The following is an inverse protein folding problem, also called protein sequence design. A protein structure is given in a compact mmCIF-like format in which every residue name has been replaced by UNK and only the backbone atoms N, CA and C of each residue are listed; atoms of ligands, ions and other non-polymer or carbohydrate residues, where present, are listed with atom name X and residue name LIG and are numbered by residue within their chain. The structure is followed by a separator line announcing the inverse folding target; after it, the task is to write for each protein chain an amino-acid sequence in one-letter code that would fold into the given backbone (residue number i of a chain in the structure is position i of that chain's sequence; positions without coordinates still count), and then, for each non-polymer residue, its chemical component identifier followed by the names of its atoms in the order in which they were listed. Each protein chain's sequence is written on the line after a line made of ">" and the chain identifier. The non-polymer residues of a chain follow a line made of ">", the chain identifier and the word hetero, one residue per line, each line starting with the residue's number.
data_IF_331997271519
#
_entry.id   IF_331997271519
#
_cell.length_a   1.000
_cell.length_b   1.000
_cell.length_c   1.000
_cell.angle_alpha   90.00
_cell.angle_beta   90.00
_cell.angle_gamma   90.00
#
_symmetry.space_group_name_H-M   'P 1'
#
loop_
_entity.id
_entity.type
_entity.pdbx_description
1 polymer ?
#
# COMPACT_ATOMS: atom_id res chain seq x y z
N UNK A 1 21.82 -26.33 11.48
CA UNK A 1 22.26 -25.08 11.98
C UNK A 1 21.40 -23.85 12.36
N UNK A 2 20.40 -23.70 12.93
CA UNK A 2 19.55 -22.72 13.16
C UNK A 2 20.37 -21.45 13.67
N UNK A 3 20.06 -20.54 12.61
CA UNK A 3 20.44 -18.73 12.38
C UNK A 3 19.48 -18.39 13.13
N UNK A 4 19.55 -17.97 14.54
CA UNK A 4 18.17 -17.25 15.29
C UNK A 4 18.07 -15.76 14.65
N UNK A 5 17.14 -15.45 14.28
CA UNK A 5 17.10 -14.17 13.67
C UNK A 5 17.28 -13.03 14.81
N UNK A 6 18.10 -12.37 14.24
CA UNK A 6 18.84 -11.39 15.09
C UNK A 6 17.64 -10.06 14.78
N UNK A 7 17.40 -9.41 16.01
CA UNK A 7 16.42 -8.50 16.92
C UNK A 7 17.12 -7.43 16.87
N UNK A 8 16.99 -6.78 15.75
CA UNK A 8 17.81 -5.37 15.55
C UNK A 8 16.99 -4.55 16.40
N UNK A 9 17.61 -4.41 17.52
CA UNK A 9 17.22 -3.05 18.59
C UNK A 9 16.96 -1.47 17.81
N UNK A 10 15.94 -0.87 17.90
CA UNK A 10 15.54 0.61 17.45
C UNK A 10 16.43 1.13 17.90
N UNK A 11 16.80 2.29 17.07
CA UNK A 11 17.50 3.43 17.37
C UNK A 11 16.86 4.59 18.37
N UNK A 12 17.57 5.10 19.10
CA UNK A 12 16.70 6.64 20.18
C UNK A 12 15.90 7.58 19.14
N UNK A 13 15.84 7.60 17.81
CA UNK A 13 15.32 8.50 17.22
C UNK A 13 13.72 7.99 16.46
N UNK A 14 13.88 6.62 16.33
CA UNK A 14 12.62 5.96 16.03
C UNK A 14 11.51 5.84 17.41
N UNK A 15 12.34 5.52 18.32
CA UNK A 15 11.48 5.45 19.58
C UNK A 15 11.19 6.60 19.32
N UNK A 16 11.70 7.89 19.39
CA UNK A 16 11.46 9.30 19.33
C UNK A 16 9.84 9.23 18.75
N UNK A 17 10.37 9.39 17.42
CA UNK A 17 9.29 9.34 16.15
C UNK A 17 8.23 8.50 16.28
N UNK A 18 8.26 7.41 17.14
CA UNK A 18 7.34 6.81 17.04
C UNK A 18 6.68 7.03 18.12
N UNK A 19 6.95 8.12 19.08
CA UNK A 19 6.03 8.55 20.18
C UNK A 19 5.84 9.97 19.80
N UNK A 20 6.09 10.56 18.85
CA UNK A 20 6.01 12.02 18.25
C UNK A 20 4.43 11.42 17.11
N UNK A 21 4.44 10.30 16.42
CA UNK A 21 3.69 9.93 15.58
C UNK A 21 2.17 10.04 16.56
N UNK A 22 1.94 9.80 17.84
CA UNK A 22 1.01 9.84 18.63
C UNK A 22 0.78 11.51 19.37
N UNK A 23 1.00 12.64 19.00
CA UNK A 23 1.35 13.54 20.00
C UNK A 23 0.59 14.85 19.65
N UNK A 24 -0.91 15.24 19.53
CA UNK A 24 -1.10 16.60 18.90
C UNK A 24 -1.39 17.86 19.91
N UNK A 25 -0.25 19.20 18.96
CA UNK A 25 -0.05 20.03 19.70
C UNK A 25 -1.65 21.26 18.85
N UNK A 26 -2.12 21.78 20.46
CA UNK A 26 -2.88 23.00 20.31
C UNK A 26 -2.51 24.43 20.14
N UNK A 27 -2.39 25.37 19.17
CA UNK A 27 -1.89 26.55 19.51
C UNK A 27 -2.49 27.53 21.00
N UNK A 28 -4.17 27.16 20.97
CA UNK A 28 -4.97 27.38 22.37
C UNK A 28 -6.22 26.97 22.06
N UNK A 29 -6.62 26.79 23.36
CA UNK A 29 -5.76 26.41 24.74
C UNK A 29 -4.87 25.58 24.43
N UNK A 30 -3.43 26.04 25.39
CA UNK A 30 -2.24 25.00 25.28
C UNK A 30 -2.84 23.98 25.98
N UNK A 31 -3.14 22.77 25.18
CA UNK A 31 -3.46 21.81 25.83
C UNK A 31 -2.44 20.40 24.63
N UNK A 32 -2.41 19.24 25.34
CA UNK A 32 -1.08 18.05 24.81
C UNK A 32 -2.63 17.14 24.58
N UNK A 33 -3.48 17.00 23.64
CA UNK A 33 -4.52 15.63 23.71
C UNK A 33 -3.63 14.41 23.02
N UNK A 34 -3.68 13.66 23.42
CA UNK A 34 -3.39 11.91 22.92
C UNK A 34 -4.94 11.60 22.31
N UNK A 35 -4.71 11.69 21.27
CA UNK A 35 -5.66 10.53 20.46
C UNK A 35 -6.89 11.46 20.33
N UNK A 36 -7.01 12.43 19.78
CA UNK A 36 -8.22 13.25 19.57
C UNK A 36 -9.14 12.71 19.11
N UNK A 37 -10.48 12.52 18.95
CA UNK A 37 -12.01 11.76 18.46
C UNK A 37 -12.66 12.63 17.28
N UNK A 38 -12.27 13.62 16.49
CA UNK A 38 -12.59 14.64 15.88
C UNK A 38 -12.10 14.16 14.11
N UNK A 39 -12.80 13.35 13.33
CA UNK A 39 -12.11 13.35 11.82
C UNK A 39 -12.64 14.41 11.28
N UNK A 40 -12.62 14.94 10.20
CA UNK A 40 -13.29 15.51 8.93
C UNK A 40 -13.93 14.59 8.19
N UNK A 41 -13.75 13.40 7.76
CA UNK A 41 -14.75 12.66 6.94
C UNK A 41 -15.97 12.18 8.17
N UNK A 42 -16.91 12.62 7.63
CA UNK A 42 -18.17 12.19 8.50
C UNK A 42 -18.59 10.80 8.19
N UNK A 43 -19.75 10.35 8.67
CA UNK A 43 -20.68 9.18 8.30
C UNK A 43 -21.24 9.44 6.87
N UNK A 44 -21.46 10.58 6.36
CA UNK A 44 -22.13 10.73 5.01
C UNK A 44 -21.12 10.51 4.01
N UNK A 45 -19.90 10.76 4.72
CA UNK A 45 -18.84 11.13 3.20
C UNK A 45 -18.24 9.33 3.18
N UNK A 46 -18.45 8.05 4.51
CA UNK A 46 -18.12 6.76 4.13
C UNK A 46 -19.60 6.18 3.68
N UNK A 47 -20.79 6.79 3.57
CA UNK A 47 -21.50 5.97 3.14
C UNK A 47 -21.63 5.82 1.36
N UNK A 48 -20.93 7.26 0.70
CA UNK A 48 -21.36 7.66 -0.64
C UNK A 48 -19.56 6.86 -0.83
N UNK A 49 -18.42 7.14 -0.08
CA UNK A 49 -17.44 6.27 -0.68
C UNK A 49 -17.58 4.72 -0.67
N UNK A 50 -18.60 3.94 0.13
CA UNK A 50 -19.49 2.64 0.19
C UNK A 50 -19.96 2.53 -0.74
N UNK A 51 -20.44 3.29 -1.50
CA UNK A 51 -21.55 3.04 -2.71
C UNK A 51 -20.98 3.11 -3.65
N UNK A 52 -19.71 3.69 -4.10
CA UNK A 52 -18.76 4.16 -5.27
C UNK A 52 -17.48 3.13 -5.69
N UNK A 53 -16.97 2.42 -4.05
CA UNK A 53 -16.08 1.64 -4.10
C UNK A 53 -16.12 0.41 -4.78
N UNK A 54 -14.89 0.05 -5.46
CA UNK A 54 -14.76 -1.54 -5.83
C UNK A 54 -13.12 -2.21 -5.85
N UNK A 55 -13.47 -2.90 -5.63
CA UNK A 55 -12.27 -4.41 -5.53
C UNK A 55 -11.14 -4.20 -6.51
N UNK A 56 -9.87 -3.39 -6.14
CA UNK A 56 -8.64 -2.71 -6.62
C UNK A 56 -8.51 -1.70 -6.79
N UNK A 57 -9.47 -0.36 -6.11
CA UNK A 57 -9.40 0.74 -6.16
C UNK A 57 -8.07 1.05 -4.76
N UNK A 58 -7.18 1.74 -5.10
CA UNK A 58 -6.26 2.89 -4.33
C UNK A 58 -6.88 3.55 -3.58
N UNK A 59 -6.70 3.76 -1.86
CA UNK A 59 -6.96 4.34 -1.20
C UNK A 59 -6.01 5.45 -0.52
N UNK A 60 -6.09 6.42 -0.37
CA UNK A 60 -5.22 7.30 0.01
C UNK A 60 -6.13 8.32 1.16
N UNK A 61 -5.06 8.33 2.55
CA UNK A 61 -5.46 8.98 3.39
C UNK A 61 -4.74 9.92 4.27
N UNK A 62 -5.17 10.72 4.70
CA UNK A 62 -4.52 11.82 6.12
C UNK A 62 -5.20 11.59 7.50
N UNK A 63 -4.28 11.55 8.44
CA UNK A 63 -4.85 12.15 9.45
C UNK A 63 -3.96 13.66 9.90
N UNK A 64 -5.31 14.92 9.86
CA UNK A 64 -4.18 15.89 10.17
C UNK A 64 -3.41 16.55 11.84
N UNK A 65 -3.26 15.44 12.56
CA UNK A 65 -3.25 15.35 13.35
C UNK A 65 -2.41 14.91 14.34
N UNK A 66 -1.51 14.41 13.68
CA UNK A 66 0.14 14.03 13.81
C UNK A 66 1.06 15.16 13.33
N UNK A 67 2.05 15.89 14.18
CA UNK A 67 3.34 16.79 14.40
C UNK A 67 4.12 16.81 12.71
N UNK A 68 3.85 15.30 12.07
CA UNK A 68 4.39 15.25 10.82
C UNK A 68 4.05 15.57 9.84
N UNK A 69 3.19 16.03 9.71
CA UNK A 69 1.84 16.34 8.54
C UNK A 69 2.72 18.23 8.63
N UNK A 70 2.54 18.51 9.39
CA UNK A 70 3.07 20.69 9.90
C UNK A 70 4.31 20.57 8.84
N UNK A 71 5.09 19.83 9.03
CA UNK A 71 6.88 19.44 8.62
C UNK A 71 6.74 19.35 7.41
N UNK A 72 5.59 18.34 6.35
CA UNK A 72 6.06 17.98 5.26
C UNK A 72 5.42 18.18 4.10
N UNK A 73 4.00 19.24 4.06
CA UNK A 73 3.46 20.10 3.16
C UNK A 73 2.63 18.99 2.35
N UNK A 74 2.57 17.52 2.41
CA UNK A 74 2.09 16.41 1.90
C UNK A 74 0.21 16.73 1.91
N UNK A 75 -0.22 16.11 0.87
CA UNK A 75 -1.63 15.83 0.79
C UNK A 75 -2.05 14.64 1.70
N UNK A 76 -1.57 13.41 0.93
CA UNK A 76 -1.63 12.01 1.86
C UNK A 76 -0.44 11.31 2.41
N UNK A 77 -0.55 11.15 3.73
CA UNK A 77 0.40 10.24 4.53
C UNK A 77 0.09 8.93 4.35
N UNK A 78 -1.02 8.09 3.56
CA UNK A 78 -0.92 6.68 4.09
C UNK A 78 -1.78 6.34 3.33
N UNK A 79 -1.56 5.13 2.75
CA UNK A 79 -2.15 4.67 1.16
C UNK A 79 -2.47 2.97 1.86
N UNK A 80 -3.44 2.67 0.90
CA UNK A 80 -4.33 1.28 1.02
C UNK A 80 -5.28 0.63 -0.18
N UNK A 81 -5.17 -0.56 -0.27
CA UNK A 81 -5.37 -1.05 -1.02
C UNK A 81 -6.72 -2.22 -0.90
N UNK A 82 -7.67 -1.79 -1.89
CA UNK A 82 -9.24 -2.44 -1.43
C UNK A 82 -9.06 -3.17 -1.70
N UNK A 83 -9.57 -4.53 -0.89
CA UNK A 83 -9.75 -5.98 -1.69
C UNK A 83 -11.62 -6.65 -2.07
N UNK A 84 -12.50 -5.36 -0.57
CA UNK A 84 -13.14 -5.95 -1.07
C UNK A 84 -13.45 -6.98 0.42
N UNK A 85 -14.75 -8.68 -0.32
CA UNK A 85 -14.86 -9.33 0.86
C UNK A 85 -13.66 -10.50 1.31
N UNK A 86 -13.09 -10.21 2.53
CA UNK A 86 -12.04 -11.40 2.72
C UNK A 86 -12.90 -12.01 3.87
N UNK A 87 -12.44 -13.33 3.10
CA UNK A 87 -12.81 -14.59 4.53
C UNK A 87 -11.49 -15.22 5.41
N UNK A 88 -11.84 -16.37 6.31
CA UNK A 88 -11.06 -17.04 6.95
C UNK A 88 -10.45 -18.29 5.78
N UNK A 89 -11.67 -18.15 4.66
CA UNK A 89 -11.17 -19.49 3.97
C UNK A 89 -9.69 -18.88 3.08
N UNK A 90 -9.89 -17.26 2.67
CA UNK A 90 -9.14 -17.04 1.84
C UNK A 90 -7.98 -16.72 2.57
N UNK A 91 -7.70 -16.20 3.77
CA UNK A 91 -7.19 -16.12 4.62
C UNK A 91 -5.82 -17.41 5.06
N UNK A 92 -6.76 -18.68 5.08
CA UNK A 92 -5.85 -20.24 5.01
C UNK A 92 -5.42 -20.63 3.80
N UNK A 93 -5.92 -20.04 2.89
CA UNK A 93 -5.91 -20.61 1.22
C UNK A 93 -4.61 -20.02 0.61
N UNK A 94 -4.56 -18.65 0.82
CA UNK A 94 -4.13 -17.84 -0.70
C UNK A 94 -2.80 -16.83 0.45
N UNK A 95 -3.16 -16.66 1.75
CA UNK A 95 -2.54 -15.77 2.77
C UNK A 95 -1.47 -17.16 3.38
N UNK A 96 -1.84 -18.58 3.65
CA UNK A 96 -1.63 -19.55 4.52
C UNK A 96 -1.57 -19.17 5.85
N UNK A 97 -2.06 -17.88 6.41
CA UNK A 97 -2.13 -17.92 7.53
C UNK A 97 -2.30 -18.89 9.24
N UNK A 98 -1.38 -18.79 10.15
CA UNK A 98 -2.02 -20.20 11.00
C UNK A 98 -3.16 -19.89 11.32
N UNK A 99 -3.07 -18.53 12.28
CA UNK A 99 -4.13 -17.85 12.76
C UNK A 99 -5.26 -16.52 12.00
N UNK A 100 -6.28 -17.20 11.18
CA UNK A 100 -6.71 -16.36 10.38
C UNK A 100 -7.58 -15.28 11.38
N UNK A 101 -8.15 -15.75 12.41
CA UNK A 101 -8.86 -15.09 13.51
C UNK A 101 -8.16 -13.99 14.49
N UNK A 102 -6.69 -13.62 13.88
CA UNK A 102 -6.09 -12.51 14.44
C UNK A 102 -6.37 -11.16 13.29
N UNK A 103 -6.68 -11.57 11.75
CA UNK A 103 -6.76 -10.90 11.11
C UNK A 103 -8.57 -9.99 10.58
N UNK A 104 -9.06 -9.16 10.69
CA UNK A 104 -10.27 -8.55 10.59
C UNK A 104 -10.67 -9.06 8.77
N UNK A 105 -11.71 -9.50 9.11
CA UNK A 105 -12.57 -9.95 7.92
C UNK A 105 -13.68 -9.56 7.98
N UNK A 106 -14.77 -9.38 6.58
CA UNK A 106 -15.74 -8.97 6.28
C UNK A 106 -15.72 -8.55 5.04
N UNK A 107 -16.73 -7.63 4.31
CA UNK A 107 -17.09 -7.87 2.88
C UNK A 107 -16.57 -6.45 2.16
N UNK A 108 -16.12 -5.76 2.88
CA UNK A 108 -15.15 -4.35 2.46
C UNK A 108 -13.94 -3.83 3.55
N UNK A 109 -12.78 -5.03 3.03
CA UNK A 109 -11.13 -4.96 3.84
C UNK A 109 -10.56 -3.75 2.85
N UNK A 110 -9.83 -3.58 3.22
CA UNK A 110 -8.42 -2.80 3.00
C UNK A 110 -7.38 -3.26 3.26
N UNK A 111 -6.25 -3.56 3.25
CA UNK A 111 -4.94 -4.08 3.38
C UNK A 111 -4.13 -2.97 3.25
N UNK A 112 -3.36 -2.73 4.13
CA UNK A 112 -2.19 -1.71 4.68
C UNK A 112 -1.30 -2.06 4.97
N UNK A 113 -0.23 -1.21 5.10
CA UNK A 113 1.09 -1.15 5.80
C UNK A 113 1.16 -0.42 6.76
N UNK A 114 1.60 -0.47 8.26
CA UNK A 114 1.71 0.14 9.24
C UNK A 114 2.95 -0.47 10.15
N UNK A 115 3.43 0.39 11.19
CA UNK A 115 4.92 0.55 11.54
C UNK A 115 5.23 -0.97 11.59
N UNK A 116 4.50 -1.64 12.06
CA UNK A 116 4.70 -3.10 12.63
C UNK A 116 4.38 -4.52 11.78
N UNK A 117 3.58 -4.32 10.61
CA UNK A 117 3.39 -5.15 9.68
C UNK A 117 2.20 -4.33 8.78
N UNK A 118 2.20 -5.65 7.80
CA UNK A 118 0.63 -5.50 6.90
C UNK A 118 -0.62 -5.67 7.23
N UNK A 119 -1.44 -5.03 7.96
CA UNK A 119 -2.71 -5.33 8.50
C UNK A 119 -3.64 -5.62 7.07
N UNK A 120 -5.04 -6.01 7.85
CA UNK A 120 -6.28 -5.76 7.67
C UNK A 120 -7.21 -5.29 8.57
N UNK A 121 -7.62 -4.03 7.49
CA UNK A 121 -8.11 -3.12 8.39
C UNK A 121 -10.35 -2.70 7.62
N UNK A 122 -11.18 -2.74 8.18
CA UNK A 122 -12.40 -2.60 8.33
C UNK A 122 -12.36 -1.48 7.04
N UNK A 123 -13.41 -1.11 5.89
CA UNK A 123 -13.16 -0.18 5.40
C UNK A 123 -13.97 1.38 6.10
N UNK A 124 -15.00 1.03 7.13
CA UNK A 124 -15.12 2.44 7.76
C UNK A 124 -14.30 2.53 8.48
N UNK A 125 -13.70 1.86 8.99
CA UNK A 125 -12.65 2.26 10.47
C UNK A 125 -11.55 2.66 10.03
N UNK A 126 -11.15 2.34 7.91
CA UNK A 126 -10.34 2.89 7.31
C UNK A 126 -10.63 4.35 7.03
N UNK A 127 -12.04 4.76 6.87
CA UNK A 127 -12.17 6.49 6.75
C UNK A 127 -12.55 7.29 7.60
N UNK A 128 -11.83 6.85 9.07
CA UNK A 128 -12.14 7.86 10.05
C UNK A 128 -10.41 8.35 9.85
N UNK A 129 -10.59 9.51 9.03
CA UNK A 129 -9.47 9.94 8.53
C UNK A 129 -10.46 11.65 8.08
N UNK A 130 -9.07 12.60 8.20
CA UNK A 130 -9.17 14.01 7.68
C UNK A 130 -9.42 14.46 6.08
N UNK A 131 -8.69 13.39 5.51
CA UNK A 131 -8.59 13.39 4.14
C UNK A 131 -8.78 11.94 3.18
N UNK A 132 -9.27 11.97 2.67
CA UNK A 132 -9.43 10.65 1.72
C UNK A 132 -9.65 10.64 0.30
N UNK A 133 -8.67 10.26 -0.45
CA UNK A 133 -9.01 10.06 -2.12
C UNK A 133 -9.06 8.25 -2.67
N UNK A 134 -9.45 8.48 -3.60
CA UNK A 134 -10.08 6.96 -4.09
C UNK A 134 -9.65 7.08 -5.57
N UNK A 135 -8.53 6.00 -5.81
CA UNK A 135 -8.33 5.98 -7.20
C UNK A 135 -8.36 4.69 -7.57
N UNK A 136 -8.28 4.57 -9.31
CA UNK A 136 -8.88 3.65 -9.85
C UNK A 136 -8.14 3.81 -11.14
N UNK A 137 -7.64 2.25 -11.69
CA UNK A 137 -6.93 1.93 -12.93
C UNK A 137 -8.29 1.81 -14.28
N UNK A 138 -8.10 1.96 -15.31
CA UNK A 138 -9.42 1.94 -15.84
C UNK A 138 -9.84 0.06 -16.75
N UNK A 139 -11.12 -0.16 -16.64
CA UNK A 139 -11.24 -1.45 -16.71
C UNK A 139 -10.45 -2.02 -17.59
N UNK A 140 -10.15 -1.60 -18.42
CA UNK A 140 -9.14 -1.92 -19.75
C UNK A 140 -7.98 -1.23 -19.26
N UNK A 141 -6.57 -2.03 -19.23
CA UNK A 141 -5.19 -2.13 -19.18
C UNK A 141 -4.88 -1.82 -20.41
N UNK A 142 -3.95 -0.56 -20.90
CA UNK A 142 -3.46 -0.89 -22.43
C UNK A 142 -2.33 -0.12 -22.11
N UNK A 143 -1.05 -0.35 -23.02
CA UNK A 143 0.31 0.11 -22.55
C UNK A 143 0.56 1.55 -23.18
N UNK A 144 0.76 2.18 -22.21
CA UNK A 144 0.71 4.03 -22.23
C UNK A 144 1.29 4.13 -23.19
N UNK A 145 1.76 5.68 -24.17
CA UNK A 145 2.28 5.89 -24.66
C UNK A 145 4.03 6.33 -24.24
N UNK A 146 4.96 5.97 -24.45
CA UNK A 146 6.11 6.02 -24.30
C UNK A 146 6.40 5.40 -22.93
N UNK A 147 5.57 4.44 -22.32
CA UNK A 147 5.97 3.45 -21.63
C UNK A 147 7.43 2.05 -21.35
N UNK A 148 7.84 1.58 -21.02
CA UNK A 148 8.09 0.23 -20.92
C UNK A 148 8.49 -0.26 -19.53
N UNK A 149 8.42 -1.63 -19.89
CA UNK A 149 8.63 -1.79 -18.56
C UNK A 149 9.91 -2.50 -18.05
N UNK A 150 10.48 -1.55 -16.63
CA UNK A 150 11.44 -1.64 -16.08
C UNK A 150 12.66 -2.75 -16.00
N UNK A 151 13.59 -2.26 -16.04
CA UNK A 151 14.81 -3.12 -16.30
C UNK A 151 14.62 -4.38 -15.33
N UNK A 152 14.73 -3.33 -13.82
CA UNK A 152 14.60 -4.34 -12.45
C UNK A 152 13.63 -4.66 -12.13
N UNK A 153 12.42 -4.67 -12.76
CA UNK A 153 11.48 -5.11 -12.41
C UNK A 153 11.32 -6.62 -13.13
N UNK A 154 12.14 -6.51 -14.55
CA UNK A 154 11.84 -7.96 -15.26
C UNK A 154 13.18 -8.75 -14.75
N UNK A 155 14.32 -8.29 -13.86
CA UNK A 155 15.11 -8.53 -12.99
C UNK A 155 14.66 -9.06 -12.26
N UNK A 156 14.06 -8.68 -11.12
CA UNK A 156 12.95 -8.80 -10.15
C UNK A 156 12.39 -10.62 -10.35
N UNK A 157 11.43 -10.64 -11.45
CA UNK A 157 10.98 -11.92 -11.89
C UNK A 157 11.90 -12.76 -12.22
N UNK A 158 12.46 -12.65 -13.24
CA UNK A 158 13.82 -13.59 -13.24
C UNK A 158 14.47 -14.16 -11.74
N UNK A 159 14.72 -13.56 -11.41
CA UNK A 159 15.25 -13.62 -10.17
C UNK A 159 14.65 -14.23 -9.30
N UNK A 160 13.49 -14.16 -9.24
CA UNK A 160 12.15 -15.08 -8.44
C UNK A 160 11.99 -16.47 -9.03
N UNK A 161 11.77 -16.21 -10.08
CA UNK A 161 11.43 -17.70 -11.28
C UNK A 161 12.49 -18.52 -11.27
N UNK A 162 14.00 -18.02 -10.65
CA UNK A 162 14.89 -19.26 -10.99
C UNK A 162 15.41 -19.57 -9.82
N UNK A 163 15.02 -18.70 -8.87
CA UNK A 163 15.20 -19.41 -7.55
C UNK A 163 15.50 -20.91 -7.27
N UNK A 164 16.11 -21.58 -6.73
CA UNK A 164 16.49 -22.86 -6.19
C UNK A 164 15.40 -22.88 -4.70
N UNK A 165 14.90 -21.91 -3.72
CA UNK A 165 13.95 -22.23 -3.24
C UNK A 165 13.00 -22.41 -3.66
N UNK A 166 12.02 -23.41 -2.98
CA UNK A 166 10.39 -23.42 -3.23
C UNK A 166 9.71 -22.45 -2.81
N UNK A 167 9.62 -21.30 -3.71
CA UNK A 167 8.44 -20.33 -3.41
C UNK A 167 7.05 -20.60 -3.51
N UNK A 168 6.57 -20.38 -2.51
CA UNK A 168 5.33 -21.15 -2.92
C UNK A 168 4.10 -20.17 -3.84
N UNK A 169 4.69 -19.59 -3.81
CA UNK A 169 4.12 -18.15 -4.49
C UNK A 169 4.27 -18.03 -6.12
N UNK A 170 5.46 -18.58 -6.73
CA UNK A 170 5.90 -19.12 -8.27
C UNK A 170 4.34 -19.16 -9.04
N UNK A 171 3.33 -19.44 -8.80
CA UNK A 171 2.54 -19.37 -9.90
C UNK A 171 2.08 -17.98 -9.73
N UNK A 172 1.87 -17.30 -8.52
CA UNK A 172 1.95 -15.41 -8.69
C UNK A 172 2.61 -14.71 -9.71
N UNK A 173 4.09 -14.81 -9.27
CA UNK A 173 4.82 -14.33 -9.99
C UNK A 173 5.16 -14.59 -11.50
N UNK A 174 4.63 -15.80 -11.79
CA UNK A 174 4.66 -15.66 -13.27
C UNK A 174 3.58 -15.20 -14.20
N UNK A 175 2.27 -15.32 -13.42
CA UNK A 175 1.10 -14.33 -13.64
C UNK A 175 1.40 -13.11 -13.59
N UNK A 176 2.23 -12.46 -12.87
CA UNK A 176 2.26 -10.77 -12.79
C UNK A 176 4.06 -10.53 -14.08
N UNK A 177 4.49 -11.61 -14.27
CA UNK A 177 5.60 -11.35 -15.30
C UNK A 177 4.68 -11.84 -16.53
N UNK A 178 3.65 -12.56 -16.67
CA UNK A 178 2.76 -12.16 -17.90
C UNK A 178 2.04 -11.46 -18.40
N UNK A 179 1.43 -10.74 -16.98
CA UNK A 179 1.06 -9.05 -17.38
C UNK A 179 1.93 -8.24 -18.37
N UNK A 180 3.13 -8.11 -17.87
CA UNK A 180 4.11 -7.35 -18.29
C UNK A 180 4.33 -7.48 -19.43
N UNK A 181 4.60 -8.87 -20.09
CA UNK A 181 4.64 -9.62 -21.12
C UNK A 181 3.24 -9.13 -21.74
N UNK A 182 2.42 -9.07 -21.94
CA UNK A 182 0.95 -9.21 -22.78
C UNK A 182 1.16 -7.54 -23.29
N UNK A 183 1.12 -6.68 -22.41
CA UNK A 183 1.30 -4.85 -22.28
C UNK A 183 2.40 -4.46 -22.88
N UNK A 184 3.48 -5.70 -22.66
CA UNK A 184 4.44 -4.94 -23.87
C UNK A 184 4.24 -5.28 -25.64
N UNK A 185 3.60 -6.43 -25.80
CA UNK A 185 2.82 -7.08 -26.85
C UNK A 185 1.91 -6.07 -27.00
N UNK A 186 1.00 -4.91 -26.61
CA UNK A 186 0.53 -3.92 -27.01
C UNK A 186 -1.19 -4.68 -26.62
N UNK A 187 -1.13 -5.90 -25.87
CA UNK A 187 -2.84 -6.53 -25.43
C UNK A 187 -3.35 -5.76 -24.52
N UNK A 188 -4.96 -5.59 -24.80
CA UNK A 188 -5.21 -4.96 -23.36
C UNK A 188 -6.38 -5.82 -22.65
N UNK A 189 -5.48 -5.24 -21.11
CA UNK A 189 -6.04 -6.77 -20.13
C UNK A 189 -7.36 -5.96 -19.39
N UNK A 190 -7.72 -7.23 -19.27
CA UNK A 190 -9.59 -6.48 -18.60
C UNK A 190 -8.98 -6.47 -17.05
N UNK A 191 -9.21 -5.79 -16.24
CA UNK A 191 -8.34 -5.09 -15.09
C UNK A 191 -9.19 -6.00 -14.00
N UNK A 192 -10.48 -6.50 -14.29
CA UNK A 192 -11.53 -7.27 -13.13
C UNK A 192 -10.43 -8.62 -13.22
N UNK A 193 -9.16 -9.40 -14.42
CA UNK A 193 -8.81 -10.76 -14.19
C UNK A 193 -7.30 -10.60 -13.68
N UNK A 194 -6.54 -8.74 -13.60
CA UNK A 194 -5.47 -8.57 -13.01
C UNK A 194 -5.76 -8.70 -11.35
N UNK A 195 -6.79 -8.46 -11.40
CA UNK A 195 -7.62 -7.95 -9.78
C UNK A 195 -7.22 -9.40 -8.95
N UNK A 196 -7.25 -10.55 -9.75
CA UNK A 196 -7.69 -11.73 -8.84
C UNK A 196 -5.87 -12.02 -8.90
N UNK A 197 -5.18 -11.61 -9.67
CA UNK A 197 -3.71 -11.55 -9.35
C UNK A 197 -3.42 -10.80 -8.12
N UNK A 198 -3.63 -9.47 -8.38
CA UNK A 198 -3.30 -8.70 -7.02
C UNK A 198 -3.87 -9.06 -5.84
N UNK A 199 -5.15 -9.66 -6.42
CA UNK A 199 -5.58 -10.08 -4.51
C UNK A 199 -5.07 -10.94 -3.97
N UNK A 200 -4.24 -11.98 -4.49
CA UNK A 200 -3.62 -13.04 -4.03
C UNK A 200 -2.13 -12.72 -3.78
N UNK A 201 -1.31 -11.70 -4.22
CA UNK A 201 -0.51 -10.68 -3.91
C UNK A 201 -0.54 -10.32 -2.90
N UNK A 202 -1.76 -9.70 -2.52
CA UNK A 202 -2.15 -8.49 -1.18
C UNK A 202 -2.16 -9.58 -0.34
N UNK A 203 -2.78 -10.61 -0.12
CA UNK A 203 -2.92 -11.13 1.17
C UNK A 203 -1.78 -12.51 1.17
N UNK A 204 -0.47 -12.87 0.56
CA UNK A 204 0.53 -12.99 0.86
C UNK A 204 1.46 -12.47 1.10
N UNK A 205 1.38 -11.12 1.90
CA UNK A 205 2.16 -10.14 2.59
C UNK A 205 2.02 -10.29 3.90
N UNK A 206 0.47 -11.07 4.16
CA UNK A 206 0.11 -10.92 5.90
C UNK A 206 1.13 -12.14 6.00
N UNK A 207 1.52 -13.07 5.57
CA UNK A 207 2.41 -14.10 6.05
C UNK A 207 3.82 -13.89 6.13
N UNK A 208 4.51 -12.89 4.71
CA UNK A 208 5.73 -12.87 4.43
C UNK A 208 6.82 -11.67 5.39
N UNK A 209 7.70 -11.97 6.32
CA UNK A 209 8.11 -10.88 6.91
C UNK A 209 8.60 -9.99 5.78
N UNK A 210 8.64 -8.73 6.43
CA UNK A 210 8.23 -7.56 5.36
C UNK A 210 9.97 -7.39 4.86
N UNK A 211 9.71 -8.05 3.51
CA UNK A 211 11.10 -7.66 3.06
C UNK A 211 11.04 -7.53 1.06
N UNK A 212 10.15 -6.01 0.83
CA UNK A 212 9.91 -5.63 -0.28
C UNK A 212 10.99 -4.97 -0.58
N UNK A 213 12.18 -5.26 -0.50
CA UNK A 213 13.02 -4.26 -0.57
C UNK A 213 13.39 -4.45 -1.99
N UNK A 214 13.18 -3.31 -2.67
CA UNK A 214 13.31 -3.36 -4.29
C UNK A 214 14.53 -2.80 -4.35
N UNK A 215 15.60 -2.73 -3.46
CA UNK A 215 16.76 -1.71 -3.23
C UNK A 215 15.66 -0.29 -2.83
N UNK A 216 15.28 -0.63 -1.66
CA UNK A 216 14.40 0.79 -1.08
C UNK A 216 15.13 0.59 0.47
N UNK A 217 15.97 1.66 0.66
CA UNK A 217 16.69 1.79 2.15
C UNK A 217 15.64 1.94 3.29
N UNK A 218 16.19 1.01 4.27
CA UNK A 218 15.11 0.14 4.82
C UNK A 218 14.77 1.37 6.30
N UNK A 219 13.16 1.50 5.65
CA UNK A 219 12.74 3.14 6.62
C UNK A 219 11.33 3.13 7.20
N UNK A 220 10.79 2.99 8.20
CA UNK A 220 9.61 2.54 8.92
C UNK A 220 8.37 3.34 8.02
N UNK A 221 8.73 4.27 7.52
CA UNK A 221 7.45 5.43 7.69
C UNK A 221 6.60 5.09 5.83
N UNK A 222 7.30 4.89 5.41
CA UNK A 222 7.10 4.40 3.61
C UNK A 222 6.30 3.24 3.24
N UNK A 223 6.17 2.28 4.25
CA UNK A 223 5.52 0.86 3.73
C UNK A 223 4.80 0.70 3.13
N UNK A 224 2.85 1.75 3.33
CA UNK A 224 1.65 1.82 2.82
C UNK A 224 1.81 1.69 1.26
N UNK A 225 2.67 2.91 0.41
CA UNK A 225 2.72 3.55 -0.80
C UNK A 225 3.43 1.91 -1.44
N UNK A 226 4.47 1.57 -1.16
CA UNK A 226 5.21 0.72 -1.21
C UNK A 226 4.93 -1.05 -1.35
N UNK A 227 3.95 -1.16 -0.22
CA UNK A 227 3.00 -2.18 -0.54
C UNK A 227 1.91 -1.91 -1.88
N UNK A 228 1.36 -0.79 -1.94
CA UNK A 228 0.41 -1.03 -3.55
C UNK A 228 1.28 -1.28 -4.06
N UNK A 229 2.21 -0.58 -4.60
CA UNK A 229 3.27 -1.01 -5.51
C UNK A 229 3.95 -2.06 -5.80
N UNK A 230 4.46 -3.42 -4.66
CA UNK A 230 4.38 -4.31 -4.81
C UNK A 230 3.18 -4.89 -5.25
N UNK A 231 1.66 -4.48 -4.83
CA UNK A 231 0.81 -5.75 -5.26
C UNK A 231 0.55 -5.12 -6.56
N UNK A 232 0.54 -4.23 -6.69
CA UNK A 232 0.41 -3.94 -8.29
C UNK A 232 1.73 -3.24 -9.35
N UNK A 233 2.46 -4.20 -8.96
CA UNK A 233 4.01 -3.76 -9.37
C UNK A 233 3.81 -4.08 -11.31
N UNK A 234 3.46 -4.80 -11.30
CA UNK A 234 3.36 -5.37 -12.92
C UNK A 234 2.41 -4.27 -13.81
N UNK A 235 1.62 -3.73 -13.25
CA UNK A 235 1.14 -2.34 -14.07
C UNK A 235 1.07 -0.86 -13.98
N UNK A 236 2.01 -0.81 -12.38
CA UNK A 236 2.32 0.44 -11.64
C UNK A 236 3.24 1.46 -12.50
N UNK A 237 4.09 0.64 -13.19
CA UNK A 237 5.48 1.68 -14.15
C UNK A 237 4.71 1.93 -15.26
N UNK A 238 3.53 1.21 -15.78
CA UNK A 238 2.52 1.79 -16.90
C UNK A 238 2.15 2.84 -16.96
N UNK A 239 1.96 3.73 -15.72
CA UNK A 239 0.97 5.27 -15.27
C UNK A 239 2.07 5.68 -14.60
N UNK A 240 3.49 5.73 -14.71
CA UNK A 240 4.49 6.51 -13.90
C UNK A 240 4.71 6.22 -12.79
N UNK A 241 3.62 5.42 -11.79
CA UNK A 241 4.02 5.09 -10.35
C UNK A 241 5.23 4.02 -10.22
N UNK A 242 6.32 4.94 -10.06
CA UNK A 242 7.74 4.23 -9.58
C UNK A 242 8.33 5.21 -8.30
N UNK A 243 9.21 4.13 -7.89
CA UNK A 243 9.90 4.85 -7.06
C UNK A 243 11.09 5.84 -7.31
N UNK A 244 11.41 7.28 -6.74
CA UNK A 244 11.84 8.19 -7.53
C UNK A 244 12.94 8.39 -6.12
N UNK A 245 14.08 9.20 -6.11
CA UNK A 245 15.28 9.45 -5.44
C UNK A 245 14.70 10.44 -4.64
N UNK A 246 14.37 10.72 -3.29
CA UNK A 246 14.39 11.42 -2.62
C UNK A 246 15.44 11.68 -1.47
N UNK A 247 15.63 12.80 -0.98
CA UNK A 247 16.44 13.32 0.31
C UNK A 247 15.34 13.33 1.39
N UNK A 248 15.19 11.73 2.08
CA UNK A 248 14.80 12.03 3.44
C UNK A 248 15.60 11.87 4.85
N UNK A 249 15.50 12.73 5.99
CA UNK A 249 16.08 13.11 6.89
C UNK A 249 17.47 12.68 6.61
N UNK A 250 18.22 13.38 6.04
CA UNK A 250 19.55 13.31 5.23
C UNK A 250 19.90 12.19 4.52
N UNK A 251 18.91 11.52 4.09
CA UNK A 251 19.53 10.72 3.38
C UNK A 251 18.84 10.21 1.69
N UNK A 252 19.76 9.67 1.51
CA UNK A 252 18.71 9.50 -0.17
C UNK A 252 18.41 8.08 -0.43
N UNK A 253 17.35 8.52 -1.02
CA UNK A 253 17.04 6.86 -0.54
C UNK A 253 15.57 7.03 -2.32
N UNK A 254 15.02 5.77 -2.41
CA UNK A 254 13.70 5.42 -3.39
C UNK A 254 12.92 6.03 -2.75
N UNK A 255 11.37 6.51 -2.76
CA UNK A 255 10.78 6.54 -2.24
C UNK A 255 9.49 6.63 -3.23
N UNK A 256 8.08 6.16 -2.68
CA UNK A 256 6.73 6.53 -4.12
C UNK A 256 6.13 7.52 -2.75
N UNK A 257 5.84 8.45 -2.86
CA UNK A 257 5.05 9.35 -2.28
C UNK A 257 3.51 8.96 -2.55
N UNK A 258 2.54 9.19 -1.32
CA UNK A 258 1.44 8.83 -1.66
C UNK A 258 0.70 9.68 -2.73
N UNK A 259 1.34 11.63 -2.62
CA UNK A 259 0.62 11.99 -3.69
C UNK A 259 1.31 11.43 -5.11
N UNK A 260 2.35 10.48 -5.90
CA UNK A 260 2.53 10.51 -6.75
C UNK A 260 1.68 9.42 -7.28
N UNK A 261 0.65 8.55 -6.66
CA UNK A 261 -0.67 8.22 -7.29
C UNK A 261 -1.12 9.34 -7.81
N UNK A 262 -1.85 10.04 -7.17
CA UNK A 262 -2.57 11.32 -7.64
C UNK A 262 -2.04 11.80 -8.91
N UNK A 263 -0.91 12.16 -9.07
CA UNK A 263 -0.35 12.64 -10.41
C UNK A 263 -0.39 12.03 -11.68
N UNK A 264 -1.44 10.78 -11.33
CA UNK A 264 -1.07 9.79 -12.60
C UNK A 264 -2.57 9.94 -13.54
N UNK A 265 -2.51 9.31 -14.59
CA UNK A 265 -4.05 8.57 -15.45
C UNK A 265 -4.70 8.07 -14.48
N UNK A 266 -4.91 7.55 -13.32
CA UNK A 266 -6.01 6.66 -12.53
C UNK A 266 -7.21 7.87 -12.80
N UNK A 267 -8.29 7.33 -12.77
CA UNK A 267 -9.52 8.00 -12.40
C UNK A 267 -9.70 8.11 -10.82
N UNK A 268 -10.01 9.63 -10.65
CA UNK A 268 -9.85 10.03 -9.22
C UNK A 268 -11.92 9.68 -9.19
N UNK A 269 -12.34 8.83 -8.10
CA UNK A 269 -13.50 8.30 -8.31
C UNK A 269 -14.01 8.86 -6.86
N UNK A 270 -13.25 8.97 -6.15
CA UNK A 270 -13.86 10.03 -4.63
C UNK A 270 -12.43 10.81 -4.26
N UNK A 271 -12.77 12.00 -3.75
CA UNK A 271 -11.97 13.03 -2.82
C UNK A 271 -12.46 13.79 -2.30
N UNK A 272 -12.05 13.69 -0.64
CA UNK A 272 -12.02 15.30 0.27
C UNK A 272 -10.73 15.33 0.95
N UNK A 273 -10.38 16.33 0.47
CA UNK A 273 -9.16 17.08 1.19
C UNK A 273 -9.69 17.99 2.37
N UNK A 274 -9.16 17.98 3.70
CA UNK A 274 -10.08 18.96 4.81
C UNK A 274 -9.10 20.48 4.77
#
# INVERSE_FOLDING_TARGET
>A
MSETPTIQKKTFVENLMTVLSHLRFYKTPFFLTYRPHSFVLKGKDTREVMRLIKAGDILLRTHNDYLDNRIRQKTFTNAGFYLGEVTDNHLRQLAKVERPEQYATGEQIVIHAQADGVVLEDLIQFCRCDALAILRFPSQIVLQQGMSAPELLLQYFDAELNSATKNPYLPVIRAEKDIVTRLTRGEKLPYETLFKIFYRVALSQLSTPNTFDFGFDHFHNFKATELIYFIMKSICWNYGIEPQMQKVLFQQRRVIEPDAFTATELEEVWKKVG
#
